data_IF_156774991297
#
_entry.id   IF_156774991297
#
_cell.length_a   1.000
_cell.length_b   1.000
_cell.length_c   1.000
_cell.angle_alpha   90.00
_cell.angle_beta   90.00
_cell.angle_gamma   90.00
#
_symmetry.space_group_name_H-M   'P 1'
#
loop_
_entity.id
_entity.type
_entity.pdbx_description
1 polymer ?
#
# COMPACT_ATOMS: atom_id res chain seq x y z
N UNK A 1 -12.81 39.79 2.08
CA UNK A 1 -11.44 38.63 2.46
C UNK A 1 -12.08 37.41 3.51
N UNK A 2 -11.88 37.66 4.51
CA UNK A 2 -12.20 37.19 5.65
C UNK A 2 -13.41 35.84 5.87
N UNK A 3 -14.96 35.96 5.04
CA UNK A 3 -15.48 35.62 5.11
C UNK A 3 -15.57 34.24 4.07
N UNK A 4 -14.40 34.95 2.66
CA UNK A 4 -14.53 33.77 1.73
C UNK A 4 -13.61 32.39 2.21
N UNK A 5 -12.68 33.13 2.66
CA UNK A 5 -11.35 31.82 3.43
C UNK A 5 -12.11 31.07 4.62
N UNK A 6 -13.35 31.66 5.41
CA UNK A 6 -13.90 30.78 6.17
C UNK A 6 -14.93 29.79 5.34
N UNK A 7 -15.30 30.12 4.11
CA UNK A 7 -16.23 29.07 3.27
C UNK A 7 -15.39 28.44 3.01
N UNK A 8 -14.06 28.15 2.38
CA UNK A 8 -13.10 27.44 1.25
C UNK A 8 -12.03 27.22 2.70
N UNK A 9 -11.97 27.16 4.03
CA UNK A 9 -11.36 26.16 5.19
C UNK A 9 -12.50 24.97 5.26
N UNK A 10 -13.92 25.28 5.91
CA UNK A 10 -14.85 24.33 5.73
C UNK A 10 -14.73 23.71 5.03
N UNK A 11 -15.14 24.29 3.06
CA UNK A 11 -14.73 23.22 2.29
C UNK A 11 -14.07 21.94 2.64
N UNK A 12 -12.46 22.55 2.29
CA UNK A 12 -11.44 21.75 2.62
C UNK A 12 -11.64 20.77 3.47
N UNK A 13 -12.12 21.36 5.10
CA UNK A 13 -12.24 20.31 6.07
C UNK A 13 -13.57 19.46 5.96
N UNK A 14 -14.37 19.04 5.21
CA UNK A 14 -15.52 18.31 4.61
C UNK A 14 -15.16 17.75 3.65
N UNK A 15 -14.29 18.06 2.71
CA UNK A 15 -13.92 16.81 1.67
C UNK A 15 -12.46 15.74 2.67
N UNK A 16 -12.13 16.25 3.07
CA UNK A 16 -11.08 15.55 4.34
C UNK A 16 -11.76 14.91 4.99
N UNK A 17 -13.06 15.01 5.65
CA UNK A 17 -13.85 14.44 6.36
C UNK A 17 -14.79 13.24 5.20
N UNK A 18 -15.21 13.74 4.54
CA UNK A 18 -15.76 12.69 3.00
C UNK A 18 -14.75 11.52 2.91
N UNK A 19 -13.42 12.31 2.34
CA UNK A 19 -12.59 11.01 2.08
C UNK A 19 -11.78 10.09 3.13
N UNK A 20 -11.78 10.65 4.67
CA UNK A 20 -11.61 9.75 6.23
C UNK A 20 -12.84 8.68 5.66
N UNK A 21 -13.80 8.66 5.32
CA UNK A 21 -14.80 8.47 5.77
C UNK A 21 -14.91 7.08 4.60
N UNK A 22 -14.93 7.32 3.55
CA UNK A 22 -14.53 6.71 2.13
C UNK A 22 -13.62 5.45 2.51
N UNK A 23 -12.12 6.33 3.00
CA UNK A 23 -11.54 4.72 2.59
C UNK A 23 -11.70 3.89 4.05
N UNK A 24 -11.99 4.51 5.41
CA UNK A 24 -12.44 3.61 5.67
C UNK A 24 -13.63 2.24 5.61
N UNK A 25 -14.62 2.82 5.02
CA UNK A 25 -15.65 1.80 3.95
C UNK A 25 -14.98 0.72 2.87
N UNK A 26 -14.43 2.17 2.11
CA UNK A 26 -14.07 0.87 0.81
C UNK A 26 -12.92 -0.18 1.44
N UNK A 27 -12.27 0.13 1.96
CA UNK A 27 -10.96 -0.73 2.84
C UNK A 27 -12.19 -2.32 3.34
N UNK A 28 -12.89 -2.11 4.17
CA UNK A 28 -13.95 -2.61 4.30
C UNK A 28 -14.60 -3.71 3.89
N UNK A 29 -15.49 -2.97 2.73
CA UNK A 29 -16.51 -3.36 1.72
C UNK A 29 -15.89 -3.33 0.22
N UNK A 30 -15.01 -3.01 -0.28
CA UNK A 30 -14.89 -2.54 -1.75
C UNK A 30 -15.71 -1.67 -2.38
N UNK A 31 -15.18 -1.19 -3.52
CA UNK A 31 -16.51 -0.43 -4.27
C UNK A 31 -17.28 -1.08 -4.73
N UNK A 32 -18.06 -2.28 -4.74
CA UNK A 32 -19.07 -2.92 -4.84
C UNK A 32 -19.83 -3.06 -3.59
N UNK A 33 -19.17 -2.95 -2.69
CA UNK A 33 -19.93 -3.43 -1.48
C UNK A 33 -20.39 -2.17 -0.59
N UNK A 34 -19.35 -0.72 -1.27
CA UNK A 34 -20.10 0.27 -0.62
C UNK A 34 -21.53 0.91 -0.70
N UNK A 35 -21.70 1.95 0.46
CA UNK A 35 -22.97 2.61 -0.25
C UNK A 35 -22.74 3.84 0.13
N UNK A 36 -22.93 5.08 -0.97
CA UNK A 36 -22.76 6.27 -0.51
C UNK A 36 -23.21 7.26 0.59
N UNK A 37 -24.74 6.38 1.36
CA UNK A 37 -25.25 6.63 2.28
C UNK A 37 -24.50 6.31 3.24
N UNK A 38 -23.64 5.33 3.81
CA UNK A 38 -23.16 4.70 4.61
C UNK A 38 -21.65 5.64 5.06
N UNK A 39 -20.95 6.22 3.32
CA UNK A 39 -19.97 7.10 3.61
C UNK A 39 -20.27 8.49 4.12
N UNK A 40 -21.65 8.88 4.04
CA UNK A 40 -22.26 10.45 4.79
C UNK A 40 -22.37 9.63 5.72
N UNK A 41 -23.34 9.02 6.10
CA UNK A 41 -23.00 8.83 7.49
C UNK A 41 -22.13 8.88 8.64
N UNK A 42 -21.01 7.91 7.92
CA UNK A 42 -19.87 8.24 8.93
C UNK A 42 -19.36 9.26 8.77
N UNK A 43 -19.18 10.31 7.68
CA UNK A 43 -18.61 11.69 7.69
C UNK A 43 -19.20 12.53 8.46
N UNK A 44 -20.63 12.25 8.65
CA UNK A 44 -21.26 13.11 9.48
C UNK A 44 -22.32 14.18 9.18
N UNK A 45 -22.40 13.93 7.61
CA UNK A 45 -23.16 15.16 6.60
C UNK A 45 -23.85 14.20 5.80
N UNK A 46 -25.11 14.99 5.03
CA UNK A 46 -26.06 14.29 4.47
C UNK A 46 -25.49 13.93 3.14
N UNK A 47 -26.44 13.12 2.29
CA UNK A 47 -26.09 12.11 1.29
C UNK A 47 -26.28 13.39 0.22
N UNK A 48 -27.00 14.40 -0.04
CA UNK A 48 -26.96 15.66 -0.68
C UNK A 48 -25.29 16.44 -0.93
N UNK A 49 -24.96 16.37 0.17
CA UNK A 49 -23.71 17.00 0.48
C UNK A 49 -22.66 16.33 -0.11
N UNK A 50 -22.85 15.27 0.02
CA UNK A 50 -21.87 14.19 -0.24
C UNK A 50 -21.69 14.36 -2.10
N UNK A 51 -22.97 14.15 -2.47
CA UNK A 51 -22.89 14.55 -3.73
C UNK A 51 -22.88 15.46 -4.40
N UNK A 52 -22.30 16.16 -4.33
CA UNK A 52 -22.15 17.53 -4.08
C UNK A 52 -20.84 17.61 -4.62
N UNK A 53 -19.85 17.36 -3.41
CA UNK A 53 -18.62 16.93 -3.75
C UNK A 53 -18.28 15.99 -4.34
N UNK A 54 -19.12 14.28 -4.28
CA UNK A 54 -18.34 13.63 -5.30
C UNK A 54 -19.59 13.19 -5.90
N UNK A 55 -19.78 12.99 -7.37
CA UNK A 55 -21.00 13.09 -8.61
C UNK A 55 -21.19 11.52 -8.49
N UNK A 56 -20.55 10.69 -7.74
CA UNK A 56 -21.00 9.19 -7.69
C UNK A 56 -19.63 8.32 -7.17
N UNK A 57 -20.26 7.37 -7.04
CA UNK A 57 -19.09 6.45 -5.87
C UNK A 57 -18.14 5.86 -6.59
N UNK A 58 -17.80 5.71 -7.70
CA UNK A 58 -16.45 5.14 -8.28
C UNK A 58 -15.52 6.20 -8.38
N UNK A 59 -16.23 7.73 -8.58
CA UNK A 59 -15.13 8.95 -8.73
C UNK A 59 -14.25 9.01 -6.94
N UNK A 60 -15.13 8.85 -5.74
CA UNK A 60 -14.48 8.99 -4.45
C UNK A 60 -13.66 7.72 -4.24
N UNK A 61 -13.86 6.71 -4.74
CA UNK A 61 -13.07 5.42 -4.78
C UNK A 61 -12.14 5.75 -5.52
N UNK A 62 -11.75 6.43 -7.01
CA UNK A 62 -11.23 6.48 -7.36
C UNK A 62 -9.83 7.27 -7.06
N UNK A 63 -10.48 8.40 -6.50
CA UNK A 63 -9.57 9.84 -5.65
C UNK A 63 -9.17 8.80 -4.58
N UNK A 64 -10.06 8.19 -3.33
CA UNK A 64 -9.09 7.21 -2.23
C UNK A 64 -8.53 6.57 -2.36
N UNK A 65 -8.61 5.62 -3.23
CA UNK A 65 -7.42 4.08 -3.87
C UNK A 65 -6.27 5.08 -4.50
N UNK A 66 -6.18 6.21 -5.21
CA UNK A 66 -5.20 7.10 -5.81
C UNK A 66 -4.56 7.57 -4.40
N UNK A 67 -5.29 7.77 -3.67
CA UNK A 67 -4.40 8.76 -2.55
C UNK A 67 -3.39 7.60 -2.03
N UNK A 68 -4.31 6.45 -1.52
CA UNK A 68 -4.12 5.67 -0.35
C UNK A 68 -2.70 4.52 -1.57
N UNK A 69 -2.86 4.55 -2.57
CA UNK A 69 -1.85 3.73 -3.50
C UNK A 69 -0.60 4.80 -3.87
N UNK A 70 -0.98 6.41 -3.89
CA UNK A 70 0.49 6.92 -4.07
C UNK A 70 1.40 7.00 -2.76
N UNK A 71 0.88 6.51 -1.80
CA UNK A 71 1.78 6.75 -0.58
C UNK A 71 2.58 5.23 -0.42
N UNK A 72 2.40 4.00 -1.38
CA UNK A 72 3.02 2.83 -1.60
C UNK A 72 3.90 3.25 -2.40
N UNK A 73 3.74 3.31 -3.72
CA UNK A 73 3.77 3.26 -5.51
C UNK A 73 4.80 4.27 -5.30
N UNK A 74 4.81 5.85 -4.93
CA UNK A 74 6.31 6.46 -4.61
C UNK A 74 7.49 6.52 -3.97
N UNK A 75 7.15 6.08 -2.80
CA UNK A 75 8.70 5.42 -2.02
C UNK A 75 8.97 4.31 -2.51
N UNK A 76 8.06 2.95 -3.50
CA UNK A 76 8.41 1.89 -3.70
C UNK A 76 9.23 2.07 -4.81
N UNK A 77 8.67 3.30 -6.22
CA UNK A 77 9.45 3.60 -7.46
C UNK A 77 10.79 4.09 -6.75
N UNK A 78 10.97 4.89 -6.30
CA UNK A 78 12.29 5.59 -5.72
C UNK A 78 13.42 4.83 -5.11
N UNK A 79 12.64 3.32 -4.65
CA UNK A 79 13.56 2.98 -3.59
C UNK A 79 14.00 1.13 -4.69
N UNK A 80 12.85 1.74 -5.65
CA UNK A 80 13.76 0.29 -6.83
C UNK A 80 14.85 1.09 -7.89
N UNK A 81 14.96 2.17 -8.04
CA UNK A 81 15.40 2.91 -8.98
C UNK A 81 16.79 3.33 -7.81
N UNK A 82 16.76 2.84 -6.50
CA UNK A 82 18.35 3.25 -5.93
C UNK A 82 19.27 2.37 -6.30
N UNK A 83 20.57 3.04 -5.95
CA UNK A 83 21.82 2.09 -6.18
C UNK A 83 22.40 2.03 -4.93
N UNK A 84 21.95 1.20 -4.03
CA UNK A 84 22.28 0.60 -2.84
C UNK A 84 22.92 -0.70 -3.29
N UNK A 85 23.95 -1.23 -2.75
CA UNK A 85 24.00 -2.64 -2.74
C UNK A 85 22.99 -3.75 -2.73
N UNK A 86 23.10 -4.68 -3.23
CA UNK A 86 21.32 -5.70 -3.24
C UNK A 86 20.82 -6.08 -2.25
N UNK A 87 21.68 -6.30 -0.85
CA UNK A 87 21.15 -6.26 0.46
C UNK A 87 21.01 -5.85 0.97
N UNK A 88 21.28 -4.21 1.22
CA UNK A 88 20.91 -3.31 1.51
C UNK A 88 19.91 -2.79 1.31
N UNK A 89 19.51 -3.03 -0.01
CA UNK A 89 18.31 -3.13 -1.10
C UNK A 89 16.86 -3.76 -0.27
N UNK A 90 17.66 -5.20 0.11
CA UNK A 90 16.14 -5.88 0.24
C UNK A 90 15.97 -5.71 2.27
N UNK A 91 16.83 -5.20 2.62
CA UNK A 91 16.60 -4.39 4.14
C UNK A 91 15.58 -3.76 4.04
N UNK A 92 16.40 -2.49 3.35
CA UNK A 92 15.32 -0.75 2.69
C UNK A 92 13.93 -1.30 2.69
N UNK A 93 13.54 -2.01 1.27
CA UNK A 93 12.34 -2.67 0.67
C UNK A 93 11.39 -2.79 2.02
N UNK A 94 12.14 -4.05 2.57
CA UNK A 94 11.43 -4.76 3.84
C UNK A 94 10.92 -3.76 4.29
N UNK A 95 12.04 -2.83 5.20
CA UNK A 95 11.57 -1.48 6.07
C UNK A 95 10.63 -0.76 5.47
N UNK A 96 10.47 -0.50 4.02
CA UNK A 96 9.66 0.68 3.47
C UNK A 96 8.04 0.00 3.64
N UNK A 97 8.08 -1.38 3.41
CA UNK A 97 6.89 -1.77 3.15
C UNK A 97 6.18 -1.92 4.61
N UNK A 98 7.00 -2.20 5.82
CA UNK A 98 6.41 -1.81 7.11
C UNK A 98 6.42 -0.62 7.40
N UNK A 99 6.95 0.57 7.47
CA UNK A 99 6.68 1.94 7.63
C UNK A 99 5.00 2.25 6.95
N UNK A 100 4.79 1.89 5.89
CA UNK A 100 4.11 2.22 4.58
C UNK A 100 2.41 1.63 5.49
N UNK A 101 2.74 0.41 5.64
CA UNK A 101 1.71 -0.62 5.91
C UNK A 101 1.29 -0.71 7.26
N UNK A 102 2.06 0.06 8.12
CA UNK A 102 1.59 -0.03 9.45
C UNK A 102 1.12 1.91 9.71
N UNK A 103 1.48 2.60 8.79
CA UNK A 103 0.59 3.63 8.52
C UNK A 103 -0.06 3.80 8.00
N UNK A 104 -0.63 2.80 7.23
CA UNK A 104 -1.79 2.69 6.39
C UNK A 104 -2.00 1.35 6.23
N UNK A 105 -2.69 0.89 7.38
CA UNK A 105 -2.84 -0.66 7.67
C UNK A 105 -4.36 -0.95 6.64
N UNK A 106 -5.03 -0.40 5.98
CA UNK A 106 -6.21 -0.79 5.41
C UNK A 106 -5.64 -0.71 3.83
N UNK A 107 -3.74 -0.48 3.20
CA UNK A 107 -3.99 -0.59 1.91
C UNK A 107 -3.88 -2.14 1.09
N UNK A 108 -3.17 -3.04 2.01
CA UNK A 108 -2.81 -4.55 1.49
C UNK A 108 -5.00 -4.93 1.16
N UNK A 109 -5.52 -5.04 2.02
CA UNK A 109 -6.97 -5.27 1.59
C UNK A 109 -7.34 -4.57 0.74
N UNK A 110 -7.31 -3.12 0.43
CA UNK A 110 -7.99 -2.69 -0.85
C UNK A 110 -6.91 -3.26 -1.53
N UNK A 111 -6.13 -3.03 -1.82
CA UNK A 111 -5.18 -3.34 -3.21
C UNK A 111 -5.35 -4.93 -3.86
N UNK A 112 -5.76 -6.05 -2.60
CA UNK A 112 -5.74 -7.35 -2.83
C UNK A 112 -7.08 -7.42 -3.41
N UNK A 113 -8.44 -7.08 -3.02
CA UNK A 113 -9.56 -6.37 -3.45
C UNK A 113 -9.65 -5.72 -5.21
N UNK A 114 -8.89 -4.62 -5.24
CA UNK A 114 -9.04 -4.14 -6.54
C UNK A 114 -8.19 -5.30 -7.69
N UNK A 115 -6.80 -5.56 -7.23
CA UNK A 115 -6.16 -6.78 -8.01
C UNK A 115 -7.16 -7.54 -8.84
N UNK A 116 -8.08 -8.46 -8.35
CA UNK A 116 -8.93 -9.08 -8.18
C UNK A 116 -10.38 -8.46 -8.95
N UNK A 117 -10.34 -7.30 -9.20
CA UNK A 117 -11.78 -6.42 -10.25
C UNK A 117 -11.74 -6.20 -10.82
N UNK A 118 -10.17 -5.03 -11.16
CA UNK A 118 -9.58 -4.39 -11.92
C UNK A 118 -8.57 -4.28 -12.23
N UNK A 119 -7.80 -5.23 -12.43
CA UNK A 119 -5.62 -5.01 -12.41
C UNK A 119 -5.38 -3.65 -13.23
N UNK A 120 -6.40 -3.14 -13.94
CA UNK A 120 -5.75 -2.08 -14.76
C UNK A 120 -5.64 -0.93 -13.89
N UNK A 121 -6.50 -0.84 -13.11
CA UNK A 121 -6.35 0.23 -12.38
C UNK A 121 -4.65 0.83 -11.43
N UNK A 122 -4.57 -1.04 -11.41
CA UNK A 122 -2.89 -1.05 -10.69
C UNK A 122 -2.20 -0.46 -11.64
N UNK A 123 -2.06 -1.12 -12.74
CA UNK A 123 -1.25 -1.33 -13.62
C UNK A 123 -1.14 -0.17 -14.17
N UNK A 124 -1.90 1.19 -14.36
CA UNK A 124 -1.71 2.56 -14.65
C UNK A 124 -1.00 3.12 -13.55
N UNK A 125 -0.70 3.17 -12.21
CA UNK A 125 -0.43 3.70 -11.17
C UNK A 125 0.88 2.93 -10.87
N UNK A 126 1.15 1.78 -11.28
CA UNK A 126 2.87 1.68 -11.17
C UNK A 126 3.73 2.42 -12.52
N UNK A 127 2.70 2.88 -13.45
CA UNK A 127 3.45 2.86 -14.41
C UNK A 127 3.38 5.06 -14.04
N UNK A 128 3.31 5.39 -13.21
CA UNK A 128 3.39 6.71 -12.75
C UNK A 128 4.51 6.78 -11.71
N UNK A 129 4.77 5.76 -10.79
CA UNK A 129 5.57 6.16 -9.68
C UNK A 129 7.05 5.26 -10.27
N UNK A 130 7.36 4.93 -10.97
CA UNK A 130 9.07 4.82 -11.49
C UNK A 130 9.15 3.48 -11.17
N UNK A 131 7.88 2.27 -10.88
CA UNK A 131 8.27 0.96 -10.34
C UNK A 131 8.63 0.36 -11.98
N UNK A 132 7.79 0.67 -13.14
CA UNK A 132 8.59 -0.24 -14.17
C UNK A 132 9.67 -0.09 -14.38
N UNK A 133 10.25 1.31 -14.21
CA UNK A 133 11.91 1.65 -14.24
C UNK A 133 12.64 0.35 -13.35
N UNK A 134 12.23 0.91 -12.09
CA UNK A 134 12.90 0.23 -11.54
C UNK A 134 12.79 -1.07 -11.45
N UNK A 135 12.28 -2.01 -11.41
CA UNK A 135 12.02 -2.62 -11.71
C UNK A 135 12.87 -3.97 -12.68
N UNK A 136 13.32 -3.14 -13.76
CA UNK A 136 14.05 -3.71 -14.73
C UNK A 136 15.76 -3.46 -14.15
N UNK A 137 15.74 -2.53 -13.72
CA UNK A 137 17.43 -1.75 -12.58
C UNK A 137 17.62 -2.91 -11.57
N UNK A 138 16.43 -3.37 -11.02
CA UNK A 138 16.74 -3.86 -9.88
C UNK A 138 17.07 -6.06 -10.23
N UNK A 139 15.79 -6.55 -11.55
CA UNK A 139 16.51 -7.55 -12.36
C UNK A 139 17.95 -7.49 -12.76
N UNK A 140 18.51 -6.46 -13.18
CA UNK A 140 19.69 -6.36 -13.77
C UNK A 140 20.60 -6.48 -12.56
N UNK A 141 20.18 -5.63 -11.35
CA UNK A 141 21.21 -5.70 -10.56
C UNK A 141 21.41 -7.44 -9.80
N UNK A 142 19.85 -7.73 -10.12
CA UNK A 142 19.86 -9.86 -9.27
C UNK A 142 20.99 -10.36 -10.51
N UNK A 143 20.52 -10.40 -11.66
CA UNK A 143 21.13 -11.03 -12.47
C UNK A 143 23.08 -10.58 -12.38
N UNK A 144 23.49 -9.44 -12.10
CA UNK A 144 24.48 -9.55 -11.59
C UNK A 144 25.48 -9.74 -10.63
N UNK A 145 24.96 -9.83 -9.15
CA UNK A 145 24.98 -10.68 -8.26
C UNK A 145 24.80 -12.24 -7.83
N UNK A 146 24.22 -12.98 -9.31
CA UNK A 146 24.51 -13.95 -9.75
C UNK A 146 25.66 -14.58 -10.53
N UNK A 147 25.94 -13.46 -11.36
CA UNK A 147 27.03 -13.96 -11.76
C UNK A 147 28.30 -13.97 -11.44
N UNK A 148 28.61 -13.03 -10.04
CA UNK A 148 29.65 -12.44 -9.40
C UNK A 148 30.01 -13.41 -8.27
N UNK A 149 28.86 -15.10 -8.31
CA UNK A 149 28.73 -15.81 -7.11
C UNK A 149 28.02 -15.09 -5.72
N UNK A 150 27.91 -14.18 -5.78
CA UNK A 150 27.15 -13.28 -4.49
C UNK A 150 26.13 -13.79 -3.90
N UNK A 151 25.17 -14.36 -4.81
CA UNK A 151 23.94 -14.57 -4.74
C UNK A 151 23.62 -16.14 -5.41
N UNK A 152 22.94 -17.66 -4.88
CA UNK A 152 22.95 -18.50 -6.10
C UNK A 152 21.55 -18.06 -6.87
N UNK A 153 21.55 -18.81 -7.72
CA UNK A 153 20.05 -18.61 -8.91
C UNK A 153 19.05 -18.55 -8.85
N UNK A 154 18.24 -17.68 -8.91
CA UNK A 154 16.81 -17.15 -8.80
C UNK A 154 16.28 -16.57 -9.98
N UNK A 155 15.08 -16.34 -10.22
CA UNK A 155 14.38 -15.84 -10.89
C UNK A 155 14.28 -14.32 -10.53
N UNK A 156 14.58 -13.25 -10.89
CA UNK A 156 14.60 -11.88 -10.04
C UNK A 156 12.66 -11.74 -9.63
N UNK A 157 11.73 -12.41 -10.60
CA UNK A 157 10.85 -12.24 -10.45
C UNK A 157 9.89 -12.85 -9.07
N UNK A 158 10.43 -14.29 -9.01
CA UNK A 158 10.38 -14.98 -7.59
C UNK A 158 10.89 -14.55 -6.48
N UNK A 159 11.97 -13.43 -6.43
CA UNK A 159 12.52 -12.91 -5.48
C UNK A 159 12.17 -11.77 -5.29
N UNK A 160 11.84 -11.02 -6.39
CA UNK A 160 10.51 -10.17 -5.91
C UNK A 160 8.79 -10.31 -5.55
N UNK A 161 9.02 -11.15 -5.67
CA UNK A 161 7.63 -11.87 -5.24
C UNK A 161 7.10 -12.16 -4.00
N UNK A 162 8.73 -13.35 -3.58
CA UNK A 162 8.79 -13.11 -2.13
C UNK A 162 9.17 -12.39 -1.44
N UNK A 163 9.85 -11.11 -1.70
CA UNK A 163 10.30 -9.84 -0.86
C UNK A 163 8.32 -8.95 -0.60
N UNK A 164 7.73 -9.60 -1.69
CA UNK A 164 6.13 -8.57 -1.53
C UNK A 164 5.31 -9.40 -0.39
N UNK A 165 5.02 -11.18 -0.84
CA UNK A 165 4.04 -11.86 0.29
C UNK A 165 4.90 -11.99 1.60
N UNK A 166 6.39 -11.82 2.12
CA UNK A 166 6.64 -11.49 3.67
C UNK A 166 6.50 -10.40 3.82
N UNK A 167 6.64 -9.10 2.93
CA UNK A 167 6.30 -8.18 3.58
C UNK A 167 4.73 -7.69 3.83
N UNK A 168 4.25 -7.91 2.88
CA UNK A 168 2.80 -7.11 2.97
C UNK A 168 1.54 -8.31 3.71
N UNK A 169 1.56 -10.20 3.38
CA UNK A 169 0.80 -11.11 3.60
C UNK A 169 0.83 -10.87 5.16
N UNK A 170 1.48 -10.50 6.19
CA UNK A 170 1.14 -10.59 7.92
C UNK A 170 -0.05 -9.23 7.79
N UNK A 171 0.22 -8.30 7.33
CA UNK A 171 -0.70 -6.72 7.06
C UNK A 171 -2.15 -7.42 6.22
N UNK A 172 -2.08 -7.89 5.66
CA UNK A 172 -3.42 -8.75 4.91
C UNK A 172 -4.16 -9.83 5.68
N UNK A 173 -3.37 -10.28 6.56
CA UNK A 173 -3.68 -11.33 7.14
C UNK A 173 -4.05 -10.66 8.69
N UNK A 174 -4.30 -10.35 8.88
CA UNK A 174 -3.58 -9.40 10.44
C UNK A 174 -5.79 -10.02 11.21
N UNK A 175 -6.38 -9.85 10.81
CA UNK A 175 -7.57 -10.47 11.41
C UNK A 175 -7.60 -12.46 11.79
N UNK A 176 -6.85 -12.75 10.96
CA UNK A 176 -6.80 -14.34 11.40
C UNK A 176 -5.74 -14.57 12.04
N UNK A 177 -4.24 -13.71 11.67
CA UNK A 177 -3.42 -13.56 12.49
C UNK A 177 -3.01 -13.48 14.15
N UNK A 178 -3.86 -11.61 14.31
CA UNK A 178 -4.22 -11.78 15.40
C UNK A 178 -5.48 -13.04 16.36
N UNK A 179 -6.19 -13.33 15.76
CA UNK A 179 -7.36 -14.25 16.48
C UNK A 179 -6.77 -15.79 16.55
N UNK A 180 -5.57 -16.21 16.05
CA UNK A 180 -5.23 -17.31 15.43
C UNK A 180 -3.81 -17.72 15.97
N UNK A 181 -2.60 -16.52 15.45
CA UNK A 181 -1.19 -16.96 15.88
C UNK A 181 -1.16 -15.91 17.52
N UNK A 182 -1.52 -14.70 17.37
CA UNK A 182 -1.27 -13.81 18.64
C UNK A 182 -2.04 -13.52 19.18
N UNK A 183 -2.85 -14.00 19.46
CA UNK A 183 -4.12 -13.83 20.63
C UNK A 183 -4.33 -12.86 21.16
N UNK A 184 -3.34 -12.57 22.02
CA UNK A 184 -2.50 -11.76 23.61
C UNK A 184 -1.45 -11.18 23.34
N UNK A 185 -1.29 -10.74 21.87
CA UNK A 185 0.18 -9.89 21.41
C UNK A 185 -0.74 -8.53 21.03
N UNK A 186 0.13 -7.30 21.18
CA UNK A 186 0.11 -6.13 20.49
C UNK A 186 0.70 -6.74 18.86
N UNK A 187 -0.61 -6.76 17.86
CA UNK A 187 -0.58 -6.77 16.49
C UNK A 187 0.44 -5.59 15.91
N UNK A 188 0.41 -4.70 16.64
CA UNK A 188 1.11 -3.25 15.86
C UNK A 188 2.32 -3.58 16.42
N UNK A 189 2.63 -3.64 17.51
CA UNK A 189 4.31 -4.11 17.53
C UNK A 189 5.07 -4.85 17.24
N UNK A 190 4.26 -6.52 17.02
CA UNK A 190 4.59 -7.30 16.16
C UNK A 190 4.80 -7.12 14.69
N UNK A 191 3.81 -6.41 13.76
CA UNK A 191 4.71 -5.85 12.81
C UNK A 191 5.50 -5.13 12.92
N UNK A 192 5.58 -4.48 13.55
CA UNK A 192 6.48 -3.43 13.57
C UNK A 192 8.02 -3.81 13.68
N UNK A 193 8.17 -5.31 14.37
CA UNK A 193 9.27 -5.53 14.57
C UNK A 193 10.21 -6.58 13.47
N UNK A 194 8.72 -6.70 12.39
CA UNK A 194 9.23 -7.81 11.43
C UNK A 194 10.30 -7.52 10.35
N UNK A 195 10.14 -5.93 10.04
CA UNK A 195 10.69 -5.92 8.85
C UNK A 195 12.67 -6.74 8.51
N UNK A 196 13.37 -6.22 10.03
CA UNK A 196 14.10 -6.68 9.90
C UNK A 196 14.64 -8.47 9.59
N UNK A 197 13.59 -9.31 10.85
CA UNK A 197 13.55 -10.67 10.33
C UNK A 197 12.60 -10.91 8.38
N UNK A 198 12.33 -9.98 8.77
CA UNK A 198 11.74 -10.32 6.95
C UNK A 198 12.92 -10.22 5.79
N UNK A 199 13.77 -9.53 6.12
CA UNK A 199 14.90 -9.27 5.52
C UNK A 199 16.23 -10.13 5.41
N UNK A 200 16.34 -10.90 6.70
CA UNK A 200 17.43 -11.38 6.98
C UNK A 200 16.96 -12.87 6.21
N UNK A 201 15.78 -12.77 6.85
CA UNK A 201 15.36 -14.32 6.23
C UNK A 201 15.30 -14.67 4.52
N UNK A 202 14.87 -13.81 3.99
CA UNK A 202 15.53 -13.82 2.43
C UNK A 202 16.17 -13.79 2.45
N UNK A 203 17.89 -12.69 2.76
CA UNK A 203 19.20 -12.89 2.52
C UNK A 203 19.55 -13.66 2.52
N UNK A 204 19.32 -14.43 3.78
CA UNK A 204 20.16 -15.91 3.86
C UNK A 204 19.53 -16.95 3.34
N UNK A 205 18.29 -16.97 2.62
CA UNK A 205 17.76 -17.87 1.68
C UNK A 205 18.34 -17.86 0.13
N UNK A 206 19.45 -16.77 -0.19
CA UNK A 206 19.63 -16.55 -1.60
C UNK A 206 21.30 -16.62 -1.61
N UNK A 207 21.93 -15.92 -0.64
CA UNK A 207 23.31 -15.91 0.32
C UNK A 207 24.27 -16.93 -0.35
N UNK A 208 25.64 -16.75 -0.76
CA UNK A 208 26.44 -17.99 -1.02
C UNK A 208 27.52 -17.61 0.02
#
# INVERSE_FOLDING_TARGET
>A
MVKHMKMEKKSIETQENILNAARIIFAKKGLSGARMQEIADHAGINKALLHYYYRNKEKLFEQVFEEAFKKLIRPLGAFLTDDSELFQKIRNICKLYNEVLTKYPFIPNFVINEMNIDPSRILNLLDIGGVKEGKIKTAIQINEAIKTGMIRPIDPRELILNIISLSVFPFASRPISEQFLYKDEDMDEVLKSRADGVAEFIIQSIKI
#
